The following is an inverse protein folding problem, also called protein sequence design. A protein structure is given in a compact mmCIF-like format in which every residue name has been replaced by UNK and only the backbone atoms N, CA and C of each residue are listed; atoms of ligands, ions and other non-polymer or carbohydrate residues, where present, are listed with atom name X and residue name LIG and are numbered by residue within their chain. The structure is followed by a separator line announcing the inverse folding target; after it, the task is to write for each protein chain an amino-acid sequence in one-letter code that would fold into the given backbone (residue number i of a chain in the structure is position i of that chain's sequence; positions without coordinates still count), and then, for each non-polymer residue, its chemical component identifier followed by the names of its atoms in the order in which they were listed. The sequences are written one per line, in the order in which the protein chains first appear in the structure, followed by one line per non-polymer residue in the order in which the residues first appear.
data_IF_105246665967
#
_entry.id   IF_105246665967
#
_cell.length_a   1.000
_cell.length_b   1.000
_cell.length_c   1.000
_cell.angle_alpha   90.00
_cell.angle_beta   90.00
_cell.angle_gamma   90.00
#
_symmetry.space_group_name_H-M   'P 1'
#
loop_
_entity.id
_entity.type
_entity.pdbx_description
1 polymer ?
#
# COMPACT_ATOMS: atom_id res chain seq x y z
N UNK A 1 -12.58 21.78 -7.25
CA UNK A 1 -13.95 21.72 -7.38
C UNK A 1 -14.83 22.43 -7.23
N UNK A 2 -14.86 23.54 -5.89
CA UNK A 2 -15.62 24.42 -5.59
C UNK A 2 -15.21 25.13 -6.60
N UNK A 3 -13.52 25.68 -6.12
CA UNK A 3 -13.21 26.65 -6.76
C UNK A 3 -13.21 26.81 -8.87
N UNK A 4 -12.92 25.07 -9.04
CA UNK A 4 -12.73 24.88 -10.68
C UNK A 4 -14.17 25.39 -11.20
N UNK A 5 -15.63 24.99 -10.46
CA UNK A 5 -16.29 25.52 -11.07
C UNK A 5 -16.73 26.90 -10.59
N UNK A 6 -16.97 27.55 -10.02
CA UNK A 6 -16.46 28.92 -9.43
C UNK A 6 -15.41 29.90 -10.97
N UNK A 7 -14.62 29.45 -10.61
CA UNK A 7 -13.30 30.19 -11.44
C UNK A 7 -14.20 30.12 -13.27
N UNK A 8 -14.82 29.12 -13.99
CA UNK A 8 -14.95 28.47 -14.99
C UNK A 8 -16.50 29.78 -15.62
N UNK A 9 -17.48 29.69 -13.89
CA UNK A 9 -18.56 30.45 -13.91
C UNK A 9 -17.85 32.27 -14.02
N UNK A 10 -17.05 32.06 -13.13
CA UNK A 10 -16.70 33.85 -13.43
C UNK A 10 -16.20 34.28 -14.65
N UNK A 11 -15.45 33.16 -15.14
CA UNK A 11 -15.01 33.19 -16.96
C UNK A 11 -16.02 33.49 -17.47
N UNK A 12 -17.22 33.04 -17.65
CA UNK A 12 -18.17 33.02 -18.68
C UNK A 12 -19.30 33.79 -18.32
N UNK A 13 -19.22 34.16 -17.01
CA UNK A 13 -20.21 35.35 -16.93
C UNK A 13 -20.07 36.69 -15.60
N UNK A 14 -18.86 36.50 -15.02
CA UNK A 14 -18.40 37.40 -14.35
C UNK A 14 -18.85 37.41 -12.99
N UNK A 15 -19.95 36.65 -12.49
CA UNK A 15 -20.43 36.39 -11.23
C UNK A 15 -20.69 35.38 -10.52
N UNK A 16 -20.72 34.90 -9.52
CA UNK A 16 -20.68 33.74 -8.46
C UNK A 16 -22.05 33.80 -8.00
N UNK A 17 -23.20 33.02 -8.24
CA UNK A 17 -24.80 33.03 -7.72
C UNK A 17 -23.98 31.93 -6.31
N UNK A 18 -24.76 32.08 -5.40
CA UNK A 18 -25.48 31.03 -4.37
C UNK A 18 -25.70 29.45 -5.11
N UNK A 19 -26.24 29.61 -6.19
CA UNK A 19 -27.17 28.28 -7.08
C UNK A 19 -25.23 27.72 -7.11
N UNK A 20 -24.28 27.88 -7.38
CA UNK A 20 -22.60 27.62 -7.97
C UNK A 20 -22.24 26.97 -7.00
N UNK A 21 -22.25 27.54 -5.57
CA UNK A 21 -21.66 27.53 -4.61
C UNK A 21 -22.29 25.70 -3.84
N UNK A 22 -23.54 26.15 -3.90
CA UNK A 22 -24.79 24.62 -3.54
C UNK A 22 -23.98 23.46 -4.26
N UNK A 23 -23.98 23.75 -5.70
CA UNK A 23 -23.69 22.76 -6.13
C UNK A 23 -22.69 22.16 -6.80
N UNK A 24 -21.85 23.21 -6.47
CA UNK A 24 -19.70 22.71 -6.10
C UNK A 24 -19.92 21.84 -5.21
N UNK A 25 -20.48 22.74 -3.87
CA UNK A 25 -20.50 21.80 -2.55
C UNK A 25 -21.57 20.12 -2.80
N UNK A 26 -22.33 19.93 -3.72
CA UNK A 26 -22.73 18.46 -4.33
C UNK A 26 -22.09 17.92 -4.69
N UNK A 27 -20.90 18.28 -6.05
CA UNK A 27 -20.59 17.92 -6.81
C UNK A 27 -18.84 17.21 -5.86
N UNK A 28 -18.77 18.27 -4.67
CA UNK A 28 -17.56 17.62 -3.94
C UNK A 28 -17.84 16.49 -3.38
N UNK A 29 -19.33 16.49 -2.30
CA UNK A 29 -19.59 15.56 -1.81
C UNK A 29 -19.58 13.96 -2.45
N UNK A 30 -20.32 14.27 -3.91
CA UNK A 30 -20.35 13.27 -4.79
C UNK A 30 -18.49 12.75 -5.25
N UNK A 31 -17.96 13.29 -5.53
CA UNK A 31 -16.65 12.80 -5.46
C UNK A 31 -15.61 12.14 -4.80
N UNK A 32 -15.91 12.80 -3.25
CA UNK A 32 -15.38 12.13 -2.23
C UNK A 32 -16.33 10.76 -1.82
N UNK A 33 -17.22 10.28 -1.98
CA UNK A 33 -18.15 9.67 -2.05
C UNK A 33 -17.54 7.92 -3.26
N UNK A 34 -17.48 8.67 -4.51
CA UNK A 34 -17.61 7.82 -5.60
C UNK A 34 -15.76 7.47 -5.01
N UNK A 35 -14.61 8.66 -4.68
CA UNK A 35 -13.15 8.52 -4.88
C UNK A 35 -13.14 7.12 -3.30
N UNK A 36 -13.74 7.08 -2.47
CA UNK A 36 -14.05 6.46 -1.21
C UNK A 36 -14.02 4.59 -2.29
N UNK A 37 -15.39 5.01 -2.92
CA UNK A 37 -16.27 3.53 -3.46
C UNK A 37 -15.03 3.03 -4.54
N UNK A 38 -14.41 3.63 -5.27
CA UNK A 38 -13.85 3.33 -6.53
C UNK A 38 -12.13 3.41 -5.93
N UNK A 39 -11.89 2.83 -4.40
CA UNK A 39 -10.24 2.85 -4.07
C UNK A 39 -9.35 3.94 -4.44
N UNK A 40 -10.19 5.54 -4.45
CA UNK A 40 -8.99 6.36 -4.74
C UNK A 40 -8.51 6.39 -3.57
N UNK A 41 -8.53 6.68 -2.39
CA UNK A 41 -8.25 6.72 -0.99
C UNK A 41 -7.35 5.58 -0.25
N UNK A 42 -7.30 4.19 -0.97
CA UNK A 42 -6.72 3.03 -0.92
C UNK A 42 -5.73 3.45 -0.45
N UNK A 43 -4.78 3.73 0.52
CA UNK A 43 -3.09 3.78 0.43
C UNK A 43 -2.54 2.73 -0.16
N UNK A 44 -2.38 2.84 -1.50
CA UNK A 44 -1.12 2.22 -2.30
C UNK A 44 -0.37 2.36 -1.88
N UNK A 45 0.77 1.98 -0.85
CA UNK A 45 2.12 2.35 -1.09
C UNK A 45 3.27 1.83 -1.87
N UNK A 46 2.50 1.57 -2.83
CA UNK A 46 3.47 0.88 -4.06
C UNK A 46 2.79 0.95 -5.48
N UNK A 47 1.52 2.14 -5.46
CA UNK A 47 0.85 2.16 -6.57
C UNK A 47 1.55 2.34 -8.10
N UNK A 48 1.88 1.97 -9.26
CA UNK A 48 2.42 2.65 -10.05
C UNK A 48 1.67 3.78 -10.59
N UNK A 49 2.44 5.11 -11.49
CA UNK A 49 1.46 6.53 -11.40
C UNK A 49 0.54 6.12 -12.38
N UNK A 50 0.52 5.04 -13.25
CA UNK A 50 -0.64 5.03 -14.25
C UNK A 50 -2.11 4.01 -13.64
N UNK A 51 -1.88 3.31 -12.15
CA UNK A 51 -2.81 3.01 -11.72
C UNK A 51 -3.35 3.83 -10.94
N UNK A 52 -2.56 4.73 -10.35
CA UNK A 52 -3.35 6.56 -9.35
C UNK A 52 -4.25 7.28 -10.98
N UNK A 53 -3.76 7.19 -11.51
CA UNK A 53 -4.17 8.10 -12.65
C UNK A 53 -5.25 7.40 -13.30
N UNK A 54 -5.78 5.59 -14.06
CA UNK A 54 -6.99 4.68 -14.13
C UNK A 54 -7.97 4.89 -12.66
N UNK A 55 -7.19 5.23 -11.36
CA UNK A 55 -8.54 5.00 -10.83
C UNK A 55 -8.98 6.68 -10.37
N UNK A 56 -7.85 8.03 -10.70
CA UNK A 56 -8.79 9.65 -10.92
C UNK A 56 -9.88 9.42 -12.11
N UNK A 57 -9.22 8.71 -13.25
CA UNK A 57 -10.45 8.87 -14.20
C UNK A 57 -11.95 8.11 -13.60
N UNK A 58 -11.49 7.02 -13.45
CA UNK A 58 -12.62 6.12 -13.01
C UNK A 58 -13.34 6.93 -11.95
N UNK A 59 -13.00 7.23 -10.74
CA UNK A 59 -13.65 7.60 -10.11
C UNK A 59 -14.39 9.22 -10.72
N UNK A 60 -13.87 9.79 -11.61
CA UNK A 60 -14.12 11.07 -12.11
C UNK A 60 -15.46 11.11 -13.31
N UNK A 61 -14.91 9.90 -13.84
CA UNK A 61 -16.06 9.32 -15.01
C UNK A 61 -17.61 8.67 -14.05
N UNK A 62 -16.89 8.17 -13.10
CA UNK A 62 -18.14 7.82 -12.19
C UNK A 62 -19.33 8.87 -11.28
N UNK A 63 -18.25 9.88 -11.51
CA UNK A 63 -18.49 11.26 -10.37
C UNK A 63 -19.85 12.13 -11.51
N UNK A 64 -18.97 12.22 -13.03
CA UNK A 64 -19.74 12.77 -14.36
C UNK A 64 -21.29 12.06 -14.58
N UNK A 65 -21.59 10.79 -14.09
CA UNK A 65 -22.18 10.00 -14.61
C UNK A 65 -24.06 10.31 -13.79
N UNK A 66 -22.99 10.37 -11.82
CA UNK A 66 -23.84 10.68 -10.94
C UNK A 66 -24.51 12.13 -10.86
N UNK A 67 -23.67 12.76 -11.06
CA UNK A 67 -23.85 14.49 -11.57
C UNK A 67 -24.76 14.86 -12.75
N UNK A 68 -24.33 13.49 -13.76
CA UNK A 68 -25.90 13.62 -14.94
C UNK A 68 -26.96 13.44 -14.75
N UNK A 69 -26.84 12.32 -14.33
CA UNK A 69 -28.26 11.53 -13.23
C UNK A 69 -29.03 12.37 -12.89
N UNK A 70 -28.42 13.30 -11.96
CA UNK A 70 -29.35 14.16 -10.80
C UNK A 70 -29.57 15.07 -11.63
N UNK A 71 -28.83 15.98 -12.91
CA UNK A 71 -29.46 16.78 -13.46
C UNK A 71 -30.01 16.93 -14.31
N UNK A 72 -30.20 15.21 -15.10
CA UNK A 72 -31.81 15.05 -15.79
C UNK A 72 -32.63 14.64 -14.53
N UNK A 73 -32.68 14.59 -13.08
CA UNK A 73 -34.05 14.24 -12.45
C UNK A 73 -34.62 15.56 -12.36
N UNK A 74 -33.86 15.99 -11.89
CA UNK A 74 -33.85 17.46 -11.10
C UNK A 74 -34.54 18.53 -12.34
N UNK A 75 -34.31 18.17 -13.44
CA UNK A 75 -34.41 19.32 -14.68
C UNK A 75 -33.59 20.45 -14.56
N UNK A 76 -32.96 20.19 -13.96
CA UNK A 76 -31.77 21.50 -13.61
C UNK A 76 -30.83 21.73 -14.71
N UNK A 77 -30.59 21.12 -16.00
CA UNK A 77 -29.96 20.72 -16.76
C UNK A 77 -29.93 21.72 -17.70
N UNK A 78 -31.20 23.09 -17.79
CA UNK A 78 -31.31 23.85 -18.38
C UNK A 78 -30.90 25.13 -18.21
N UNK A 79 -30.51 25.62 -16.78
CA UNK A 79 -29.86 26.72 -16.30
C UNK A 79 -28.68 27.03 -16.49
N UNK A 80 -27.90 26.12 -17.09
CA UNK A 80 -26.14 26.01 -16.74
C UNK A 80 -25.72 25.94 -18.50
N UNK A 81 -25.41 26.89 -19.11
CA UNK A 81 -24.42 26.53 -20.67
C UNK A 81 -23.82 25.35 -20.85
N UNK A 82 -24.16 24.40 -22.11
CA UNK A 82 -23.45 23.35 -21.95
C UNK A 82 -22.02 23.47 -22.39
N UNK A 83 -21.43 24.52 -22.70
CA UNK A 83 -20.17 24.71 -23.34
C UNK A 83 -19.45 24.65 -21.65
N UNK A 84 -20.34 25.97 -20.49
CA UNK A 84 -20.04 26.15 -19.22
C UNK A 84 -19.64 24.34 -18.84
N UNK A 85 -20.59 23.44 -18.54
CA UNK A 85 -20.95 22.21 -17.96
C UNK A 85 -19.73 21.28 -18.70
N UNK A 86 -19.16 21.18 -20.12
CA UNK A 86 -18.23 20.92 -20.85
C UNK A 86 -16.79 21.33 -20.44
N UNK A 87 -16.54 22.51 -20.08
CA UNK A 87 -15.32 22.97 -19.54
C UNK A 87 -14.95 23.02 -18.07
N UNK A 88 -16.06 22.55 -17.67
CA UNK A 88 -15.82 22.06 -16.09
C UNK A 88 -15.55 20.49 -15.84
N UNK A 89 -15.86 19.65 -17.04
CA UNK A 89 -16.21 18.54 -16.61
C UNK A 89 -14.79 17.68 -17.40
N UNK A 90 -13.97 18.65 -17.83
CA UNK A 90 -12.60 18.37 -18.49
C UNK A 90 -11.69 19.18 -17.75
N UNK A 91 -12.02 20.48 -17.40
CA UNK A 91 -10.98 21.16 -16.45
C UNK A 91 -10.69 20.45 -15.23
N UNK A 92 -11.53 20.21 -14.41
CA UNK A 92 -11.97 19.41 -13.08
C UNK A 92 -10.90 18.35 -13.20
N UNK A 93 -10.61 17.27 -14.10
CA UNK A 93 -9.89 16.18 -13.34
C UNK A 93 -8.69 16.78 -13.57
N UNK A 94 -8.56 17.73 -15.10
CA UNK A 94 -7.04 18.11 -15.41
C UNK A 94 -6.02 18.96 -14.24
N UNK A 95 -6.79 19.64 -13.74
CA UNK A 95 -5.80 20.50 -11.87
C UNK A 95 -5.70 19.58 -11.07
N UNK A 96 -6.67 18.48 -10.83
CA UNK A 96 -6.80 17.23 -9.54
C UNK A 96 -5.46 17.03 -10.05
N UNK A 97 -5.66 16.19 -12.09
CA UNK A 97 -4.35 15.83 -12.10
C UNK A 97 -3.10 16.16 -12.10
N UNK A 98 -2.79 17.47 -12.35
CA UNK A 98 -1.43 18.43 -12.63
C UNK A 98 -1.04 18.74 -11.29
N UNK A 99 -2.10 18.84 -10.10
CA UNK A 99 -1.48 19.43 -8.71
C UNK A 99 -1.17 17.57 -8.16
N UNK A 100 -1.75 16.45 -8.36
CA UNK A 100 -1.20 15.45 -7.58
C UNK A 100 0.26 14.70 -8.44
N UNK A 101 0.45 15.34 -9.72
CA UNK A 101 1.56 15.44 -10.60
C UNK A 101 2.95 16.10 -9.53
N UNK A 102 2.63 17.47 -10.20
CA UNK A 102 3.44 18.40 -9.09
C UNK A 102 3.76 18.17 -7.27
N UNK A 103 2.36 17.52 -6.69
CA UNK A 103 2.81 17.25 -5.31
C UNK A 103 4.00 16.01 -5.59
N UNK A 104 3.41 14.75 -6.38
CA UNK A 104 4.32 13.74 -6.84
C UNK A 104 6.17 14.10 -6.67
N UNK A 105 6.11 15.23 -7.93
CA UNK A 105 7.35 15.71 -8.67
C UNK A 105 8.45 16.48 -7.10
N UNK A 106 7.31 17.24 -6.44
CA UNK A 106 7.70 17.95 -5.05
C UNK A 106 8.53 16.91 -4.23
N UNK A 107 7.12 15.36 -3.60
CA UNK A 107 7.90 14.77 -2.50
C UNK A 107 9.20 14.11 -3.26
N UNK A 108 9.38 13.50 -4.34
CA UNK A 108 10.46 13.17 -5.12
C UNK A 108 11.56 13.55 -5.18
N UNK A 109 11.55 15.02 -5.49
CA UNK A 109 12.62 16.03 -4.76
C UNK A 109 13.20 16.20 -3.70
N UNK A 110 12.41 16.32 -2.75
CA UNK A 110 12.26 16.17 -1.17
C UNK A 110 13.23 15.27 -1.22
N UNK A 111 12.65 13.86 -1.25
CA UNK A 111 12.96 12.46 -0.98
C UNK A 111 14.44 12.29 -1.54
N UNK A 112 15.35 12.99 -2.85
CA UNK A 112 16.35 13.11 -3.43
C UNK A 112 17.11 13.49 -2.71
N UNK A 113 16.91 14.71 -1.93
CA UNK A 113 17.47 15.62 -1.18
C UNK A 113 17.19 15.20 0.68
N UNK A 114 16.95 13.87 0.70
CA UNK A 114 17.29 13.34 2.04
C UNK A 114 16.00 14.06 3.08
N UNK A 115 15.06 14.42 2.23
CA UNK A 115 13.90 15.33 3.44
C UNK A 115 12.44 14.16 3.22
N UNK A 116 12.32 14.00 4.39
CA UNK A 116 11.00 13.23 4.65
C UNK A 116 11.82 11.76 4.53
N UNK A 117 12.84 11.46 4.71
CA UNK A 117 13.71 10.08 4.24
C UNK A 117 13.50 9.61 5.88
N UNK A 118 13.73 8.05 5.93
CA UNK A 118 13.99 7.50 6.98
C UNK A 118 14.81 6.34 6.99
N UNK A 119 15.86 6.58 8.23
CA UNK A 119 16.40 5.67 8.46
C UNK A 119 16.63 4.35 8.72
N UNK A 120 16.30 3.14 7.88
CA UNK A 120 16.27 2.03 8.33
C UNK A 120 16.87 0.66 8.48
N UNK A 121 17.05 -0.03 9.71
CA UNK A 121 17.88 -0.65 10.31
C UNK A 121 17.26 -2.19 10.12
N UNK A 122 17.28 -3.28 9.64
CA UNK A 122 17.14 -5.00 9.36
C UNK A 122 17.73 -5.98 10.02
N UNK A 123 16.91 -6.19 11.04
CA UNK A 123 17.32 -7.05 12.18
C UNK A 123 17.37 -8.63 11.80
N UNK A 124 18.40 -9.18 11.54
CA UNK A 124 18.50 -10.78 10.83
C UNK A 124 19.15 -10.47 9.37
N UNK A 125 20.60 -11.33 9.19
CA UNK A 125 20.99 -11.14 8.19
C UNK A 125 20.87 -12.52 7.55
N UNK A 126 19.51 -12.65 6.69
CA UNK A 126 19.07 -13.74 6.14
C UNK A 126 18.88 -13.07 4.90
N UNK A 127 18.22 -14.74 3.93
CA UNK A 127 17.44 -14.31 2.87
C UNK A 127 16.41 -13.21 2.79
N UNK A 128 15.30 -13.57 3.59
CA UNK A 128 14.04 -12.62 3.93
C UNK A 128 14.53 -11.15 3.99
N UNK A 129 15.52 -10.87 4.59
CA UNK A 129 16.34 -9.63 5.02
C UNK A 129 17.10 -8.82 3.80
N UNK A 130 17.95 -10.01 2.97
CA UNK A 130 18.29 -9.49 1.56
C UNK A 130 17.26 -9.23 0.24
N UNK A 131 16.18 -9.96 0.46
CA UNK A 131 15.38 -9.48 -0.28
C UNK A 131 14.04 -8.20 0.02
N UNK A 132 13.86 -7.88 1.19
CA UNK A 132 13.41 -6.83 1.81
C UNK A 132 14.17 -5.82 1.60
N UNK A 133 15.74 -5.77 1.78
CA UNK A 133 16.65 -4.90 1.45
C UNK A 133 16.65 -4.69 0.09
N UNK A 134 16.90 -5.34 -0.72
CA UNK A 134 16.31 -4.93 -2.38
C UNK A 134 15.58 -4.74 -2.57
N UNK A 135 13.96 -4.82 -2.42
CA UNK A 135 13.01 -4.20 -2.70
C UNK A 135 12.86 -2.46 -2.51
N UNK A 136 13.84 -2.75 -1.30
CA UNK A 136 13.57 -1.09 -0.58
C UNK A 136 14.70 -0.14 -1.80
N UNK A 137 15.62 -1.03 -2.22
CA UNK A 137 16.51 -0.48 -2.83
C UNK A 137 15.54 -0.01 -4.13
N UNK A 138 14.90 -1.04 -4.98
CA UNK A 138 14.20 -1.08 -6.12
C UNK A 138 13.31 0.37 -6.06
N UNK A 139 12.50 0.15 -4.99
CA UNK A 139 11.59 1.71 -5.42
C UNK A 139 12.15 3.09 -4.10
N UNK A 140 12.74 3.90 -4.88
CA UNK A 140 13.15 4.83 -4.02
C UNK A 140 12.15 5.67 -3.35
N UNK A 141 10.91 5.30 -4.50
CA UNK A 141 9.65 6.51 -3.66
C UNK A 141 9.19 5.98 -2.27
N UNK A 142 9.77 4.76 -1.85
CA UNK A 142 9.74 4.36 -0.44
C UNK A 142 10.19 5.77 0.51
N UNK A 143 11.08 6.06 0.07
CA UNK A 143 12.00 6.84 1.01
C UNK A 143 12.53 6.29 2.27
N UNK A 144 12.84 5.09 1.92
CA UNK A 144 13.54 4.24 2.93
C UNK A 144 14.98 4.26 2.38
N UNK A 145 16.08 4.89 3.66
CA UNK A 145 17.52 5.03 3.18
C UNK A 145 17.75 3.58 4.45
N UNK A 146 19.09 2.72 3.79
CA UNK A 146 19.40 1.58 4.66
C UNK A 146 20.33 1.92 5.32
N UNK A 147 20.79 2.04 6.70
CA UNK A 147 21.75 1.48 7.83
C UNK A 147 22.40 0.07 7.38
N UNK A 148 21.67 -0.59 7.24
CA UNK A 148 22.10 -1.56 7.69
C UNK A 148 21.92 -3.00 8.40
N UNK A 149 22.62 -4.08 7.98
CA UNK A 149 21.73 -5.20 9.02
C UNK A 149 22.31 -5.36 9.93
N UNK A 150 21.94 -6.25 11.04
CA UNK A 150 22.11 -6.33 12.61
C UNK A 150 21.79 -7.91 12.85
N UNK A 151 22.69 -8.32 13.11
CA UNK A 151 22.97 -9.78 13.55
C UNK A 151 23.64 -10.39 14.33
N UNK A 152 23.51 -10.93 15.58
CA UNK A 152 24.33 -11.47 16.70
C UNK A 152 25.19 -12.69 16.03
N UNK A 153 24.81 -13.31 14.88
CA UNK A 153 25.48 -14.86 14.30
C UNK A 153 26.54 -13.60 13.11
N UNK A 154 27.75 -14.09 14.27
CA UNK A 154 29.21 -13.21 13.55
C UNK A 154 29.37 -14.04 12.13
N UNK A 155 28.41 -14.93 11.61
CA UNK A 155 29.32 -15.57 10.73
C UNK A 155 27.96 -15.73 9.79
N UNK A 156 27.13 -15.25 8.97
CA UNK A 156 26.74 -15.12 6.80
C UNK A 156 27.62 -16.87 7.26
N UNK A 157 26.87 -17.61 7.02
CA UNK A 157 27.29 -19.21 6.44
C UNK A 157 27.86 -18.84 5.24
N UNK A 158 29.11 -19.04 5.29
CA UNK A 158 30.25 -18.59 3.93
C UNK A 158 29.50 -19.81 2.65
N UNK A 159 28.61 -20.38 2.93
CA UNK A 159 28.59 -21.63 1.69
C UNK A 159 27.84 -20.97 0.64
N UNK A 160 27.39 -19.65 0.88
CA UNK A 160 26.75 -19.16 -0.31
C UNK A 160 27.82 -17.77 -1.09
N UNK A 161 28.82 -18.43 -1.21
CA UNK A 161 29.89 -17.06 -1.56
C UNK A 161 29.24 -16.65 -2.77
N UNK A 162 28.47 -16.52 -3.61
CA UNK A 162 28.06 -16.35 -5.23
C UNK A 162 27.54 -14.43 -4.77
N UNK A 163 26.91 -14.01 -3.80
CA UNK A 163 26.55 -13.02 -3.28
C UNK A 163 27.01 -12.25 -1.91
N UNK A 164 28.06 -11.76 -2.43
CA UNK A 164 27.85 -10.51 -1.14
C UNK A 164 26.74 -9.58 -1.80
N UNK A 165 25.89 -9.52 -0.22
CA UNK A 165 24.81 -8.80 -0.29
C UNK A 165 25.49 -7.16 -0.31
N UNK A 166 24.56 -6.57 -1.09
CA UNK A 166 24.47 -4.87 -1.41
C UNK A 166 25.10 -4.34 0.24
N UNK A 167 25.23 -4.95 0.74
CA UNK A 167 25.02 -4.25 2.47
C UNK A 167 26.00 -5.07 3.33
N UNK A 168 26.54 -4.31 4.29
CA UNK A 168 27.44 -4.39 5.16
C UNK A 168 26.35 -5.06 6.48
N UNK A 169 26.84 -5.77 7.24
CA UNK A 169 26.31 -6.34 8.83
C UNK A 169 27.41 -5.07 9.51
N UNK A 170 26.87 -3.90 10.10
CA UNK A 170 27.10 -2.81 10.44
C UNK A 170 27.28 -3.40 12.18
N UNK A 171 26.91 -4.45 12.61
CA UNK A 171 26.97 -4.80 14.03
C UNK A 171 25.71 -5.89 14.82
N UNK A 172 25.59 -5.89 16.00
CA UNK A 172 24.63 -6.81 16.61
C UNK A 172 23.34 -6.23 16.98
N UNK A 173 22.71 -7.21 17.35
CA UNK A 173 21.17 -6.56 17.58
C UNK A 173 21.23 -5.48 18.59
N UNK A 174 22.11 -5.66 20.09
CA UNK A 174 22.46 -5.08 20.55
C UNK A 174 23.04 -3.53 20.18
N UNK A 175 23.86 -3.22 19.87
CA UNK A 175 24.49 -2.06 18.78
C UNK A 175 22.93 -1.50 17.74
N UNK A 176 22.16 -2.32 17.27
CA UNK A 176 21.02 -1.94 16.80
C UNK A 176 20.34 -1.14 17.78
N UNK A 177 20.04 -1.39 19.02
CA UNK A 177 18.91 -1.05 19.84
C UNK A 177 19.45 0.37 20.23
N UNK A 178 20.85 0.61 20.62
CA UNK A 178 21.31 1.69 20.89
C UNK A 178 21.25 2.91 19.93
N UNK A 179 21.50 2.24 18.80
CA UNK A 179 21.75 3.14 17.65
C UNK A 179 20.05 3.80 17.05
N UNK A 180 19.46 2.82 17.39
CA UNK A 180 17.39 3.40 17.36
C UNK A 180 17.16 3.95 18.62
N UNK A 181 17.97 3.82 19.77
CA UNK A 181 17.66 5.01 21.28
C UNK A 181 18.75 6.27 20.79
N UNK A 182 19.38 6.13 20.04
CA UNK A 182 20.17 7.60 19.64
C UNK A 182 19.50 8.37 18.95
N UNK A 183 18.45 8.00 18.22
CA UNK A 183 17.82 8.55 17.02
C UNK A 183 18.37 8.00 15.57
N UNK A 184 19.29 7.51 15.45
CA UNK A 184 20.43 6.87 14.42
C UNK A 184 19.68 6.07 13.58
N UNK A 185 18.42 5.09 14.16
CA UNK A 185 17.63 5.22 13.01
C UNK A 185 16.02 4.78 13.57
N UNK A 186 15.43 5.29 12.31
CA UNK A 186 13.93 5.33 12.78
C UNK A 186 13.07 4.50 12.35
N UNK A 187 13.08 3.47 11.72
CA UNK A 187 12.51 2.08 11.55
C UNK A 187 13.20 1.22 11.59
N UNK A 188 12.92 -0.32 12.11
CA UNK A 188 13.37 -1.45 12.45
C UNK A 188 12.89 -2.50 11.61
N UNK A 189 13.66 -3.29 10.86
CA UNK A 189 12.56 -4.44 9.76
C UNK A 189 12.89 -5.63 11.15
N UNK A 190 12.03 -6.92 11.37
CA UNK A 190 12.79 -7.72 12.15
C UNK A 190 12.31 -8.78 11.27
N UNK A 191 13.22 -9.31 10.78
CA UNK A 191 13.37 -10.55 9.20
C UNK A 191 13.81 -12.25 10.46
N UNK A 192 13.79 -11.98 11.63
CA UNK A 192 14.41 -13.49 12.25
C UNK A 192 13.60 -13.96 12.22
N UNK A 193 13.59 -15.26 11.79
CA UNK A 193 12.92 -16.61 11.79
C UNK A 193 11.49 -16.11 12.94
N UNK A 194 10.25 -17.21 12.96
CA UNK A 194 9.33 -16.99 13.99
C UNK A 194 9.49 -17.89 15.08
N UNK A 195 10.72 -19.20 14.74
CA UNK A 195 11.22 -19.98 15.82
C UNK A 195 11.67 -19.20 16.69
N UNK A 196 12.61 -17.81 16.83
CA UNK A 196 13.30 -16.85 17.22
C UNK A 196 12.63 -16.38 18.09
N UNK A 197 11.50 -16.96 19.47
CA UNK A 197 10.63 -16.29 19.82
C UNK A 197 11.41 -15.39 20.77
N UNK A 198 11.65 -15.96 21.52
CA UNK A 198 12.89 -15.24 22.88
C UNK A 198 13.74 -14.14 22.09
N UNK A 199 14.03 -14.13 21.56
CA UNK A 199 15.10 -12.91 20.39
C UNK A 199 13.98 -12.04 19.82
N UNK A 200 13.03 -12.04 19.59
CA UNK A 200 11.97 -11.18 18.89
C UNK A 200 11.47 -10.47 20.17
N UNK A 201 10.41 -11.06 21.23
CA UNK A 201 10.38 -10.47 22.68
C UNK A 201 11.61 -9.92 22.93
N UNK A 202 12.56 -10.01 22.86
CA UNK A 202 13.86 -9.30 23.79
C UNK A 202 13.63 -7.81 22.53
N UNK A 203 14.07 -8.09 21.42
CA UNK A 203 13.82 -6.76 20.76
C UNK A 203 12.70 -5.96 20.67
N UNK A 204 11.65 -6.26 20.84
CA UNK A 204 10.47 -5.77 21.15
C UNK A 204 10.58 -4.81 22.65
N UNK A 205 11.13 -5.35 23.33
CA UNK A 205 11.06 -4.87 24.70
C UNK A 205 12.29 -3.68 25.13
N UNK A 206 12.99 -4.09 24.38
CA UNK A 206 14.01 -2.80 24.56
C UNK A 206 14.01 -1.86 23.08
N UNK A 207 13.18 -1.72 22.61
CA UNK A 207 12.91 -0.68 21.36
C UNK A 207 11.41 -0.60 22.10
N UNK A 208 10.71 -0.80 22.81
CA UNK A 208 9.70 -0.14 23.26
C UNK A 208 9.67 1.32 23.72
N UNK A 209 11.08 1.40 24.83
CA UNK A 209 11.27 2.84 25.16
C UNK A 209 11.57 3.74 24.00
N UNK A 210 12.05 3.40 23.02
CA UNK A 210 12.41 3.98 21.99
C UNK A 210 11.58 4.80 21.31
N UNK A 211 12.07 5.86 20.47
CA UNK A 211 10.74 6.37 18.98
C UNK A 211 11.01 5.62 17.76
N UNK A 212 11.63 4.42 17.26
CA UNK A 212 11.78 3.94 16.39
C UNK A 212 10.46 2.87 15.73
N UNK A 213 10.05 2.89 15.24
CA UNK A 213 8.76 1.84 14.58
C UNK A 213 9.09 0.88 13.91
N UNK A 214 9.00 -0.41 14.47
CA UNK A 214 9.35 -1.90 14.59
C UNK A 214 7.95 -2.61 13.73
N UNK A 215 8.81 -2.84 12.92
CA UNK A 215 8.03 -3.66 12.11
C UNK A 215 8.34 -5.02 11.76
N UNK A 216 7.58 -6.47 12.17
CA UNK A 216 8.11 -7.99 11.66
C UNK A 216 7.51 -8.08 10.12
N UNK A 217 8.66 -8.62 9.73
CA UNK A 217 8.49 -9.41 8.42
C UNK A 217 8.56 -10.94 8.80
N UNK A 218 7.19 -11.45 8.48
CA UNK A 218 6.71 -13.04 8.41
C UNK A 218 8.03 -12.98 6.56
N UNK A 219 7.91 -14.65 7.33
CA UNK A 219 9.10 -15.35 5.88
C UNK A 219 7.30 -15.95 5.34
N UNK A 220 7.04 -16.00 4.53
CA UNK A 220 5.92 -16.67 3.73
C UNK A 220 6.11 -17.63 2.40
N UNK A 221 7.42 -17.89 2.95
CA UNK A 221 7.92 -19.52 1.94
C UNK A 221 6.92 -20.40 2.41
N UNK A 222 6.01 -20.56 3.39
CA UNK A 222 5.08 -21.41 3.55
C UNK A 222 4.02 -21.25 2.48
N UNK A 223 3.85 -20.23 2.27
CA UNK A 223 2.51 -19.92 1.35
C UNK A 223 2.33 -20.01 0.34
N UNK A 224 3.98 -20.63 -1.09
CA UNK A 224 3.91 -21.28 -1.82
C UNK A 224 3.81 -22.61 -1.52
N UNK A 225 3.64 -23.45 -0.96
CA UNK A 225 3.03 -24.75 -0.80
C UNK A 225 1.44 -24.98 -0.43
N UNK A 226 0.92 -23.56 -0.19
CA UNK A 226 -0.75 -23.21 0.19
C UNK A 226 -0.96 -22.96 -1.07
N UNK A 227 -0.77 -22.89 -2.25
CA UNK A 227 -1.81 -23.62 -3.34
C UNK A 227 -2.66 -24.02 -3.09
N UNK A 228 -2.81 -25.28 -2.61
CA UNK A 228 -3.72 -26.55 -2.29
C UNK A 228 -4.51 -26.06 -1.62
N UNK A 229 -5.94 -25.23 -1.58
CA UNK A 229 -7.33 -25.37 -1.39
C UNK A 229 -7.15 -24.78 -0.26
N UNK A 230 -7.19 -23.88 -0.04
CA UNK A 230 -8.03 -22.74 1.06
C UNK A 230 -9.24 -23.59 1.80
N UNK A 231 -9.03 -24.32 2.64
CA UNK A 231 -10.58 -24.86 3.68
C UNK A 231 -10.42 -24.07 5.16
N UNK A 232 -11.06 -23.02 5.28
CA UNK A 232 -11.16 -22.79 6.95
C UNK A 232 -11.71 -23.51 7.52
N UNK A 233 -10.78 -23.92 8.58
CA UNK A 233 -11.49 -24.52 9.85
C UNK A 233 -11.01 -23.31 11.07
N UNK A 234 -12.26 -22.81 11.45
CA UNK A 234 -11.94 -21.61 12.86
C UNK A 234 -11.28 -20.42 12.86
N UNK A 235 -11.13 -20.21 11.42
CA UNK A 235 -10.32 -19.11 11.41
C UNK A 235 -8.32 -18.83 11.74
N UNK A 236 -8.10 -20.54 11.79
CA UNK A 236 -6.67 -20.61 12.33
C UNK A 236 -5.81 -21.15 10.92
N UNK A 237 -5.32 -20.73 10.31
CA UNK A 237 -4.34 -21.66 9.18
C UNK A 237 -3.69 -22.71 9.93
N UNK A 238 -4.42 -24.07 9.64
CA UNK A 238 -3.50 -25.30 10.22
C UNK A 238 -3.12 -26.06 8.98
N UNK A 239 -2.21 -26.32 8.71
CA UNK A 239 -1.84 -27.13 7.61
C UNK A 239 -1.29 -28.67 8.44
N UNK A 240 -2.56 -29.47 8.04
CA UNK A 240 -2.22 -30.78 7.77
C UNK A 240 -1.26 -31.39 7.02
N UNK A 241 -0.09 -31.79 7.52
CA UNK A 241 1.10 -33.01 7.17
C UNK A 241 0.86 -34.08 6.81
N UNK A 242 -0.19 -34.54 7.14
CA UNK A 242 -1.26 -36.00 6.63
C UNK A 242 -2.56 -36.66 6.26
N UNK A 243 -2.86 -36.26 5.51
CA UNK A 243 -4.57 -36.57 4.88
C UNK A 243 -4.56 -38.16 4.76
N UNK A 244 -4.82 -38.86 5.81
CA UNK A 244 -4.88 -40.04 5.20
C UNK A 244 -5.93 -40.78 4.13
N UNK A 245 -4.98 -41.36 2.80
CA UNK A 245 -6.07 -41.20 1.22
C UNK A 245 -7.00 -42.05 1.52
N UNK A 246 -8.11 -42.18 1.90
CA UNK A 246 -9.13 -43.54 2.15
C UNK A 246 -10.48 -42.63 2.34
N UNK A 247 -10.93 -41.19 1.55
CA UNK A 247 -12.21 -40.73 1.35
C UNK A 247 -12.52 -40.15 0.31
N UNK A 248 -12.29 -40.61 -0.91
CA UNK A 248 -12.62 -40.28 -2.37
C UNK A 248 -13.11 -41.80 -3.24
N UNK A 249 -14.84 -41.46 -3.52
CA UNK A 249 -15.30 -42.05 -4.82
C UNK A 249 -15.46 -43.58 -4.37
N UNK A 250 -14.15 -44.72 -4.37
CA UNK A 250 -14.04 -45.88 -3.80
C UNK A 250 -15.09 -46.97 -3.11
N UNK A 251 -15.75 -45.81 -1.99
CA UNK A 251 -16.94 -46.49 -0.99
C UNK A 251 -17.98 -46.90 -1.90
N UNK A 252 -18.51 -46.09 -3.06
CA UNK A 252 -19.71 -46.32 -4.19
C UNK A 252 -19.25 -47.64 -4.86
N UNK A 253 -18.57 -47.66 -5.52
CA UNK A 253 -17.93 -49.28 -6.36
C UNK A 253 -18.02 -50.36 -5.43
N UNK A 254 -17.50 -50.50 -3.49
CA UNK A 254 -17.51 -51.42 -3.18
C UNK A 254 -19.15 -51.59 -2.63
N UNK A 255 -20.13 -51.16 -2.83
CA UNK A 255 -21.50 -51.23 -2.81
C UNK A 255 -22.02 -52.01 -3.54
N UNK A 256 -21.86 -51.47 -4.66
CA UNK A 256 -21.73 -52.34 -5.81
C UNK A 256 -21.92 -53.99 -5.63
N UNK A 257 -20.58 -54.26 -5.58
CA UNK A 257 -20.48 -56.02 -5.23
C UNK A 257 -20.58 -56.83 -4.32
N UNK A 258 -20.82 -56.14 -3.09
CA UNK A 258 -21.50 -56.56 -2.37
C UNK A 258 -22.66 -57.09 -2.34
N UNK A 259 -23.72 -56.82 -3.20
CA UNK A 259 -25.20 -56.66 -3.44
C UNK A 259 -25.56 -57.65 -4.51
N UNK A 260 -24.52 -58.12 -5.54
CA UNK A 260 -24.71 -58.79 -6.51
C UNK A 260 -24.60 -60.47 -6.44
#
# INVERSE_FOLDING_TARGET
MIASLATVKWIARGWVDDTTLAMGLIAVIVFLLTGHLTGLYRKSHAGSANMEMSSIVGAWSMTVLVLALLAFATRYGQEFARSVMLCWIILTPTVIGLGRMCLRIIQQGLLHRGIGTRRIAVAGLNELGVQMAENVQHDPSLGFQMVGFFDDRNEFRSDDASASPPFSLEGDLTEMVEKARRGEIDTIFITLPMRAEDRIRYLLEQLSDSTASVYIVPDFFVFELLHSRWTSMGGIPAVSVFENPLFGVDGVIKRLTDVA
#
